data_IF_730341998691
#
_entry.id   IF_730341998691
#
_cell.length_a   1.000
_cell.length_b   1.000
_cell.length_c   1.000
_cell.angle_alpha   90.00
_cell.angle_beta   90.00
_cell.angle_gamma   90.00
#
_symmetry.space_group_name_H-M   'P 1'
#
loop_
_entity.id
_entity.type
_entity.pdbx_description
1 polymer ?
#
# COMPACT_ATOMS: atom_id res chain seq x y z
N UNK A 1 -17.89 11.56 -5.26
CA UNK A 1 -16.46 12.04 -4.70
C UNK A 1 -15.97 11.50 -3.85
N UNK A 2 -14.77 11.23 -3.95
CA UNK A 2 -14.62 10.53 -2.35
C UNK A 2 -12.93 11.94 -2.46
N UNK A 3 -13.53 12.63 -1.08
CA UNK A 3 -12.14 14.21 -0.52
C UNK A 3 -11.72 12.96 0.21
N UNK A 4 -10.46 13.09 -0.23
CA UNK A 4 -9.11 12.58 0.65
C UNK A 4 -8.88 14.20 1.66
N UNK A 5 -8.80 13.82 3.06
CA UNK A 5 -8.40 15.05 4.09
C UNK A 5 -6.76 14.83 4.26
N UNK A 6 -6.26 15.73 3.89
CA UNK A 6 -4.56 16.10 4.04
C UNK A 6 -3.91 15.72 5.34
N UNK A 7 -4.50 15.12 6.69
CA UNK A 7 -4.21 15.15 7.60
C UNK A 7 -4.26 16.28 8.56
N UNK A 8 -4.52 17.70 8.19
CA UNK A 8 -4.26 18.60 8.99
C UNK A 8 -5.43 19.53 8.76
N UNK A 9 -6.16 20.27 9.25
CA UNK A 9 -6.73 21.36 9.28
C UNK A 9 -6.64 22.51 9.89
N UNK A 10 -6.57 23.53 9.40
CA UNK A 10 -6.71 24.96 9.67
C UNK A 10 -8.31 25.56 11.07
N UNK A 11 -7.99 25.35 11.98
CA UNK A 11 -9.02 25.42 13.29
C UNK A 11 -8.25 26.79 14.21
N UNK A 12 -9.20 28.24 14.34
CA UNK A 12 -8.75 29.06 15.02
C UNK A 12 -7.72 29.31 14.60
N UNK A 13 -7.32 29.73 13.62
CA UNK A 13 -5.72 29.95 12.82
C UNK A 13 -4.81 29.27 13.71
N UNK A 14 -4.99 28.15 13.61
CA UNK A 14 -3.85 27.26 14.22
C UNK A 14 -4.04 26.09 13.26
N UNK A 15 -3.00 25.25 13.12
CA UNK A 15 -3.14 24.24 12.08
C UNK A 15 -2.63 23.02 12.94
N UNK A 16 -4.01 22.58 12.67
CA UNK A 16 -4.10 21.22 13.61
C UNK A 16 -4.09 20.16 12.86
N UNK A 17 -3.15 18.94 13.44
CA UNK A 17 -3.11 17.44 12.32
C UNK A 17 -4.38 16.83 12.96
N UNK A 18 -4.93 16.16 12.51
CA UNK A 18 -6.17 15.30 12.80
C UNK A 18 -5.75 13.59 12.44
N UNK A 19 -4.42 13.33 11.93
CA UNK A 19 -3.86 12.20 12.21
C UNK A 19 -4.09 11.49 13.19
N UNK A 20 -4.96 10.98 13.71
CA UNK A 20 -4.74 9.51 14.59
C UNK A 20 -3.69 8.63 14.59
N UNK A 21 -2.45 8.63 15.63
CA UNK A 21 -1.15 7.70 16.02
C UNK A 21 -1.40 7.02 14.52
N UNK A 22 0.17 7.57 13.92
CA UNK A 22 1.04 7.23 13.07
C UNK A 22 1.14 5.51 13.24
N UNK A 23 -0.08 4.65 12.90
CA UNK A 23 0.44 3.17 12.73
C UNK A 23 0.87 3.17 11.41
N UNK A 24 2.05 2.68 11.97
CA UNK A 24 3.17 1.89 10.86
C UNK A 24 2.50 1.56 9.99
N UNK A 25 2.49 1.94 8.58
CA UNK A 25 1.45 1.43 7.35
C UNK A 25 2.00 0.36 6.82
N UNK A 26 2.07 -0.65 7.70
CA UNK A 26 2.69 -2.33 7.37
C UNK A 26 1.99 -2.43 6.13
N UNK A 27 2.49 -2.88 5.16
CA UNK A 27 1.74 -3.50 3.80
C UNK A 27 0.75 -4.68 4.35
N UNK A 28 -0.32 -4.55 4.20
CA UNK A 28 -1.20 -5.79 4.71
C UNK A 28 -1.18 -6.92 3.29
N UNK A 29 -0.86 -7.84 3.80
CA UNK A 29 -0.60 -8.84 2.95
C UNK A 29 -2.52 -9.20 2.41
N UNK A 30 -2.58 -9.09 1.14
CA UNK A 30 -4.24 -8.98 0.70
C UNK A 30 -4.34 -10.85 0.19
N UNK A 31 -3.47 -11.38 0.00
CA UNK A 31 -3.46 -12.73 -0.62
C UNK A 31 -2.64 -13.19 -0.07
N UNK A 32 -2.57 -14.78 0.27
CA UNK A 32 -1.55 -15.78 0.10
C UNK A 32 -1.46 -16.77 -0.92
N UNK A 33 -2.08 -15.94 -2.37
CA UNK A 33 -1.86 -16.36 -3.40
C UNK A 33 -0.64 -16.40 -4.26
N UNK A 34 0.72 -17.48 -4.29
CA UNK A 34 1.81 -17.21 -5.13
C UNK A 34 1.30 -17.03 -6.31
N UNK A 35 1.55 -15.59 -7.09
CA UNK A 35 1.50 -15.45 -8.15
C UNK A 35 2.44 -16.56 -9.21
N UNK A 36 1.48 -16.60 -10.59
CA UNK A 36 1.54 -17.24 -11.43
C UNK A 36 3.14 -16.65 -12.41
N UNK A 37 3.39 -15.51 -12.26
CA UNK A 37 4.21 -14.48 -12.76
C UNK A 37 4.55 -13.43 -12.11
N UNK A 38 5.75 -13.05 -12.12
CA UNK A 38 6.69 -11.67 -11.52
C UNK A 38 7.28 -11.07 -12.43
N UNK A 39 7.53 -9.58 -11.87
CA UNK A 39 8.21 -8.71 -12.89
C UNK A 39 9.76 -8.75 -11.66
N UNK A 40 10.82 -8.56 -12.69
CA UNK A 40 12.41 -9.07 -12.41
C UNK A 40 12.51 -7.18 -12.28
N UNK A 41 14.10 -7.45 -12.03
CA UNK A 41 14.60 -6.36 -11.56
C UNK A 41 14.51 -4.95 -12.90
N UNK A 42 14.20 -5.58 -13.97
CA UNK A 42 14.43 -4.75 -15.60
C UNK A 42 12.81 -4.35 -16.35
N UNK A 43 12.02 -4.86 -15.11
CA UNK A 43 10.53 -4.45 -15.53
C UNK A 43 9.71 -5.66 -16.66
N UNK A 44 10.47 -6.79 -16.38
CA UNK A 44 10.29 -8.01 -17.63
C UNK A 44 9.57 -9.28 -16.67
N UNK A 45 8.94 -9.59 -17.28
CA UNK A 45 7.46 -10.31 -16.76
C UNK A 45 7.91 -12.12 -16.82
N UNK A 46 8.51 -12.51 -16.08
CA UNK A 46 8.79 -13.94 -16.13
C UNK A 46 7.94 -14.89 -14.92
N UNK A 47 7.94 -15.63 -15.23
CA UNK A 47 7.47 -17.29 -15.02
C UNK A 47 8.26 -17.46 -13.26
N UNK A 48 6.79 -17.01 -12.06
CA UNK A 48 7.40 -17.33 -10.73
C UNK A 48 8.19 -18.48 -10.26
N UNK A 49 9.53 -18.82 -10.34
CA UNK A 49 10.12 -20.05 -9.94
C UNK A 49 9.11 -20.77 -8.51
N UNK A 50 8.65 -19.86 -7.90
CA UNK A 50 7.36 -20.55 -6.89
C UNK A 50 6.57 -21.02 -7.39
N UNK A 51 6.13 -20.82 -8.13
CA UNK A 51 4.84 -21.74 -9.06
C UNK A 51 5.13 -22.94 -9.05
N UNK A 52 4.59 -23.89 -8.63
CA UNK A 52 4.28 -25.28 -8.59
C UNK A 52 2.75 -25.15 -8.92
N UNK A 53 2.76 -25.73 -10.20
CA UNK A 53 1.47 -26.43 -10.51
C UNK A 53 1.07 -27.98 -9.37
N UNK A 54 0.62 -27.24 -8.96
CA UNK A 54 -0.31 -28.40 -7.50
C UNK A 54 -1.48 -28.84 -8.79
#
# INVERSE_FOLDING_TARGET
MKITFSGKVLRDDKIISVEDEKKEDKPKIISETVPKFIQDNKGTWIKNPGWSNN
#
